data_IF_165167082082
#
_entry.id   IF_165167082082
#
_cell.length_a   1.000
_cell.length_b   1.000
_cell.length_c   1.000
_cell.angle_alpha   90.00
_cell.angle_beta   90.00
_cell.angle_gamma   90.00
#
_symmetry.space_group_name_H-M   'P 1'
#
loop_
_entity.id
_entity.type
_entity.pdbx_description
1 polymer ?
#
# COMPACT_ATOMS: atom_id res chain seq x y z
N UNK A 1 -22.86 31.64 -15.21
CA UNK A 1 -22.42 32.20 -13.83
C UNK A 1 -21.67 30.92 -13.32
N UNK A 2 -20.29 31.32 -13.63
CA UNK A 2 -19.14 30.41 -13.20
C UNK A 2 -18.98 30.90 -11.57
N UNK A 3 -19.45 29.91 -10.51
CA UNK A 3 -18.69 29.81 -9.05
C UNK A 3 -17.29 28.70 -9.34
N UNK A 4 -16.11 29.48 -9.24
CA UNK A 4 -15.15 29.04 -9.04
C UNK A 4 -14.88 28.64 -7.55
N UNK A 5 -15.05 27.47 -7.52
CA UNK A 5 -14.72 26.42 -6.12
C UNK A 5 -12.94 26.45 -6.01
N UNK A 6 -12.68 27.96 -5.87
CA UNK A 6 -11.21 27.75 -5.62
C UNK A 6 -10.94 27.36 -4.32
N UNK A 7 -9.79 25.84 -4.48
CA UNK A 7 -8.79 26.36 -3.40
C UNK A 7 -9.33 25.89 -2.10
N UNK A 8 -9.70 24.26 -1.74
CA UNK A 8 -9.83 23.62 -0.42
C UNK A 8 -8.17 23.06 -0.61
N UNK A 9 -6.97 24.15 -0.53
CA UNK A 9 -5.82 24.09 -0.16
C UNK A 9 -5.92 22.84 0.74
N UNK A 10 -5.47 21.95 0.76
CA UNK A 10 -5.61 20.48 2.15
C UNK A 10 -4.95 21.13 3.15
N UNK A 11 -5.21 21.10 4.13
CA UNK A 11 -4.87 21.26 5.14
C UNK A 11 -4.19 20.20 6.51
N UNK A 12 -2.45 20.21 5.86
CA UNK A 12 -1.74 19.38 6.56
C UNK A 12 -1.59 18.71 8.16
N UNK A 13 -2.77 19.48 8.85
CA UNK A 13 -2.80 19.31 10.36
C UNK A 13 -4.31 18.51 9.96
N UNK A 14 -5.19 18.61 9.15
CA UNK A 14 -6.18 17.64 9.76
C UNK A 14 -5.64 16.25 9.40
N UNK A 15 -4.60 16.03 8.02
CA UNK A 15 -4.33 14.96 7.61
C UNK A 15 -3.32 14.47 8.71
N UNK A 16 -2.32 14.50 9.66
CA UNK A 16 -1.69 14.47 10.84
C UNK A 16 -2.62 13.89 11.89
N UNK A 17 -3.72 14.77 12.01
CA UNK A 17 -4.59 14.35 13.21
C UNK A 17 -5.65 13.17 12.63
N UNK A 18 -5.41 12.57 11.44
CA UNK A 18 -6.27 11.48 10.74
C UNK A 18 -5.12 10.32 11.32
N UNK A 19 -4.40 10.60 10.84
CA UNK A 19 -2.99 9.35 10.92
C UNK A 19 -3.16 9.35 12.32
N UNK A 20 -2.99 9.98 13.00
CA UNK A 20 -2.55 10.13 14.89
C UNK A 20 -4.18 9.76 15.75
N UNK A 21 -5.14 10.00 14.84
CA UNK A 21 -6.44 9.28 15.11
C UNK A 21 -6.78 7.67 15.13
N UNK A 22 -5.94 7.90 13.66
CA UNK A 22 -5.67 5.93 13.24
C UNK A 22 -5.23 5.32 14.05
N UNK A 23 -3.92 5.90 14.50
CA UNK A 23 -3.11 5.61 15.58
C UNK A 23 -3.91 4.96 17.07
N UNK A 24 -4.40 5.96 17.74
CA UNK A 24 -5.45 5.97 18.76
C UNK A 24 -6.47 4.75 19.17
N UNK A 25 -7.29 5.01 17.78
CA UNK A 25 -8.09 3.80 17.56
C UNK A 25 -7.71 2.47 16.95
N UNK A 26 -7.03 2.54 16.42
CA UNK A 26 -6.26 1.50 15.12
C UNK A 26 -7.04 1.26 13.86
N UNK A 27 -6.11 1.51 13.09
CA UNK A 27 -6.89 1.00 11.70
C UNK A 27 -7.80 0.21 11.25
N UNK A 28 -8.23 -1.22 12.37
CA UNK A 28 -8.90 -1.73 11.57
C UNK A 28 -10.46 -1.20 12.50
N UNK A 29 -10.12 -0.39 12.63
CA UNK A 29 -11.72 0.01 13.37
C UNK A 29 -12.20 0.78 12.70
N UNK A 30 -11.56 1.80 11.81
CA UNK A 30 -12.55 2.90 11.00
C UNK A 30 -11.91 1.97 9.46
N UNK A 31 -11.41 1.09 9.33
CA UNK A 31 -11.41 0.34 8.28
C UNK A 31 -12.48 0.35 7.04
N UNK A 32 -13.58 -0.10 7.98
CA UNK A 32 -14.81 -0.70 7.13
C UNK A 32 -15.36 0.60 6.56
N UNK A 33 -15.51 1.96 7.20
CA UNK A 33 -16.07 3.70 7.01
C UNK A 33 -15.12 3.77 5.79
N UNK A 34 -13.94 3.28 5.30
CA UNK A 34 -12.89 3.69 4.76
C UNK A 34 -12.62 3.02 2.90
N UNK A 35 -13.26 1.53 3.02
CA UNK A 35 -13.33 1.08 2.27
C UNK A 35 -14.21 1.98 0.91
N UNK A 36 -14.93 2.37 1.27
CA UNK A 36 -15.94 3.37 0.35
C UNK A 36 -15.41 4.30 -0.17
N UNK A 37 -14.34 4.69 0.27
CA UNK A 37 -13.58 5.82 -0.39
C UNK A 37 -12.85 5.59 -1.69
N UNK A 38 -12.38 6.83 -2.28
CA UNK A 38 -11.95 6.73 -3.70
C UNK A 38 -10.21 6.13 -3.10
N UNK A 39 -10.35 5.66 -4.55
CA UNK A 39 -8.22 5.08 -4.13
C UNK A 39 -7.74 5.89 -3.93
N UNK A 40 -7.50 7.48 -4.53
CA UNK A 40 -6.58 8.22 -4.60
C UNK A 40 -6.77 9.14 -3.61
N UNK A 41 -7.22 8.87 -2.39
CA UNK A 41 -7.73 9.62 -1.48
C UNK A 41 -6.64 9.29 -0.43
N UNK A 42 -6.50 9.98 0.93
CA UNK A 42 -5.43 9.72 2.07
C UNK A 42 -6.07 8.66 2.76
N UNK A 43 -7.80 8.65 3.48
CA UNK A 43 -8.37 7.37 3.64
C UNK A 43 -8.21 5.94 2.96
N UNK A 44 -8.42 6.42 1.94
CA UNK A 44 -8.48 5.05 0.72
C UNK A 44 -6.82 4.54 0.65
N UNK A 45 -5.95 4.92 0.64
CA UNK A 45 -4.81 4.66 0.61
C UNK A 45 -3.91 3.93 1.76
N UNK A 46 -4.56 4.55 3.26
CA UNK A 46 -4.16 3.97 4.43
C UNK A 46 -5.32 2.81 4.77
N UNK A 47 -6.27 2.34 3.78
CA UNK A 47 -6.92 1.18 3.73
C UNK A 47 -6.60 0.46 3.23
N UNK A 48 -5.80 0.78 2.05
CA UNK A 48 -5.25 -0.62 1.09
C UNK A 48 -4.10 -0.64 1.47
N UNK A 49 -3.35 0.26 2.11
CA UNK A 49 -2.12 -0.47 3.60
C UNK A 49 -2.62 -1.32 4.24
N UNK A 50 -3.69 -1.03 5.24
CA UNK A 50 -4.20 -1.84 6.24
C UNK A 50 -4.53 -3.38 5.41
N UNK A 51 -5.39 -3.16 4.32
CA UNK A 51 -5.63 -4.63 3.52
C UNK A 51 -3.98 -5.41 3.21
N UNK A 52 -3.21 -4.89 3.13
CA UNK A 52 -2.14 -5.48 2.08
C UNK A 52 -1.51 -6.03 3.38
N UNK A 53 -1.46 -5.53 4.59
CA UNK A 53 -0.84 -5.58 5.22
C UNK A 53 -1.47 -6.98 6.58
N UNK A 54 -2.99 -7.06 6.50
CA UNK A 54 -4.29 -7.98 6.84
C UNK A 54 -3.62 -9.25 6.10
N UNK A 55 -3.96 -9.51 4.83
CA UNK A 55 -3.50 -10.22 4.31
C UNK A 55 -1.81 -10.71 4.36
N UNK A 56 -0.98 -10.28 4.28
CA UNK A 56 0.53 -10.69 4.67
C UNK A 56 0.77 -11.42 5.93
N UNK A 57 -0.33 -10.83 7.10
CA UNK A 57 -0.56 -11.58 8.43
C UNK A 57 -1.30 -12.73 8.42
N UNK A 58 -2.07 -12.46 7.56
CA UNK A 58 -2.79 -13.98 7.98
C UNK A 58 -2.21 -15.12 7.02
N UNK A 59 -1.44 -14.78 6.03
CA UNK A 59 -0.91 -16.03 5.02
C UNK A 59 0.34 -15.07 4.62
N UNK A 60 1.18 -15.60 5.72
CA UNK A 60 2.50 -15.15 5.26
C UNK A 60 3.21 -16.42 4.01
N UNK A 61 3.21 -17.48 4.24
CA UNK A 61 3.52 -18.23 3.31
C UNK A 61 3.15 -18.20 2.10
N UNK A 62 2.02 -17.94 1.55
CA UNK A 62 1.21 -17.74 0.43
C UNK A 62 2.34 -16.15 0.02
N UNK A 63 1.96 -15.11 1.04
CA UNK A 63 2.77 -13.75 0.73
C UNK A 63 4.46 -13.84 0.26
N UNK A 64 5.06 -14.58 0.85
CA UNK A 64 6.52 -14.91 0.59
C UNK A 64 6.71 -16.16 -0.61
N UNK A 65 6.11 -17.28 -1.13
CA UNK A 65 6.17 -17.51 -2.33
C UNK A 65 5.61 -16.72 -3.14
N UNK A 66 4.26 -15.95 -3.09
CA UNK A 66 4.55 -15.22 -4.38
C UNK A 66 5.72 -13.91 -4.39
N UNK A 67 5.93 -13.45 -3.39
CA UNK A 67 7.23 -11.98 -3.57
C UNK A 67 7.96 -13.02 -3.78
N UNK A 68 8.58 -14.10 -3.33
CA UNK A 68 10.11 -14.86 -3.92
C UNK A 68 9.92 -14.87 -5.53
N UNK A 69 8.69 -15.81 -5.88
CA UNK A 69 8.89 -15.56 -7.48
C UNK A 69 8.54 -14.54 -8.36
N UNK A 70 8.26 -13.06 -7.79
CA UNK A 70 8.07 -12.25 -8.70
C UNK A 70 9.79 -11.15 -8.48
N UNK A 71 10.61 -11.59 -7.37
CA UNK A 71 11.92 -10.81 -7.22
C UNK A 71 12.97 -11.24 -8.85
N UNK A 72 12.72 -12.00 -9.39
CA UNK A 72 13.73 -12.01 -10.33
C UNK A 72 13.03 -11.29 -11.61
N UNK A 73 11.81 -11.13 -11.49
CA UNK A 73 11.24 -10.08 -12.45
C UNK A 73 11.67 -8.36 -12.29
N UNK A 74 11.58 -7.72 -11.40
CA UNK A 74 11.02 -7.10 -10.61
C UNK A 74 12.26 -6.32 -9.46
N UNK A 75 13.54 -6.90 -9.60
CA UNK A 75 15.00 -6.05 -8.76
C UNK A 75 14.71 -4.58 -7.88
N UNK A 76 14.04 -3.85 -9.22
CA UNK A 76 13.99 -2.64 -8.38
C UNK A 76 12.88 -2.25 -7.45
N UNK A 77 11.82 -2.96 -8.07
CA UNK A 77 10.98 -2.79 -6.82
C UNK A 77 11.02 -3.92 -5.80
N UNK A 78 11.56 -5.11 -5.70
CA UNK A 78 12.35 -5.67 -4.73
C UNK A 78 13.26 -4.71 -3.42
N UNK A 79 14.31 -3.77 -4.12
CA UNK A 79 15.12 -2.92 -3.44
C UNK A 79 14.00 -1.81 -2.57
N UNK A 80 13.09 -1.35 -3.09
CA UNK A 80 12.45 -0.20 -3.09
C UNK A 80 11.66 -0.50 -1.44
N UNK A 81 10.96 -2.34 -1.43
CA UNK A 81 10.01 -2.84 -1.13
C UNK A 81 10.89 -3.23 0.62
N UNK A 82 11.88 -3.31 0.35
CA UNK A 82 13.29 -3.74 1.32
C UNK A 82 13.01 -4.75 2.37
N UNK A 83 12.62 -5.90 1.58
CA UNK A 83 12.85 -6.91 1.82
C UNK A 83 14.27 -8.13 2.01
N UNK A 84 14.34 -8.80 3.22
CA UNK A 84 15.39 -9.10 3.07
C UNK A 84 15.60 -10.37 2.46
N UNK A 85 17.01 -10.46 1.95
CA UNK A 85 17.34 -12.22 1.00
C UNK A 85 17.96 -13.22 1.87
N UNK A 86 17.42 -14.26 1.46
CA UNK A 86 15.64 -14.76 1.33
C UNK A 86 14.43 -14.09 2.09
N UNK A 87 13.53 -14.16 1.23
CA UNK A 87 12.31 -13.62 1.11
C UNK A 87 11.31 -14.53 1.94
N UNK A 88 11.92 -14.76 3.38
CA UNK A 88 10.84 -15.87 4.11
C UNK A 88 9.72 -14.83 4.49
N UNK A 89 8.61 -15.80 5.03
CA UNK A 89 7.32 -15.64 5.44
C UNK A 89 7.58 -14.28 6.59
N UNK A 90 8.66 -14.65 7.55
CA UNK A 90 9.03 -13.54 8.70
C UNK A 90 9.49 -12.45 8.21
N UNK A 91 10.21 -12.49 6.78
CA UNK A 91 10.50 -11.19 5.76
C UNK A 91 9.62 -10.42 5.60
N UNK A 92 8.72 -10.86 4.96
CA UNK A 92 7.55 -10.93 4.54
C UNK A 92 6.75 -9.62 5.66
N UNK A 93 6.67 -10.21 6.24
CA UNK A 93 5.67 -10.12 7.54
C UNK A 93 6.45 -8.90 8.06
N UNK A 94 7.47 -8.91 8.29
CA UNK A 94 8.60 -7.35 8.42
C UNK A 94 8.69 -6.59 8.03
N UNK A 95 8.84 -6.84 6.65
CA UNK A 95 8.58 -5.35 5.39
C UNK A 95 6.96 -5.37 5.48
N UNK A 96 6.04 -5.65 5.96
CA UNK A 96 4.76 -5.02 5.87
C UNK A 96 4.39 -4.42 7.19
N UNK A 97 4.76 -4.69 8.21
CA UNK A 97 4.84 -3.90 9.55
C UNK A 97 5.56 -2.73 9.82
N UNK A 98 6.71 -3.05 8.99
CA UNK A 98 7.44 -1.53 8.71
C UNK A 98 6.97 -0.72 8.23
N UNK A 99 6.70 -0.91 7.03
CA UNK A 99 5.44 -0.43 5.90
C UNK A 99 4.30 0.80 6.77
N UNK A 100 3.49 -0.52 7.14
CA UNK A 100 2.44 0.21 7.86
C UNK A 100 3.25 0.93 9.71
N UNK A 101 4.81 1.10 10.29
CA UNK A 101 4.53 1.57 11.07
C UNK A 101 4.85 3.27 10.62
N UNK A 102 6.18 3.21 9.15
CA UNK A 102 6.36 4.12 8.41
C UNK A 102 4.90 5.23 8.39
N UNK A 103 4.06 5.03 8.47
CA UNK A 103 2.86 5.85 8.22
C UNK A 103 2.81 6.62 9.34
N UNK A 104 2.68 5.98 10.51
CA UNK A 104 2.44 7.06 11.87
C UNK A 104 3.77 7.81 12.31
N UNK A 105 4.95 7.06 11.40
CA UNK A 105 6.36 7.87 11.73
C UNK A 105 6.44 8.86 10.88
N UNK A 106 5.93 9.17 10.13
CA UNK A 106 5.45 10.64 9.70
C UNK A 106 5.71 10.60 7.98
N UNK A 107 6.51 9.45 7.59
CA UNK A 107 7.21 8.65 6.55
C UNK A 107 6.11 8.21 5.46
N UNK A 108 4.81 8.99 5.32
CA UNK A 108 3.73 8.27 4.31
C UNK A 108 4.22 8.32 3.04
N UNK A 109 4.69 9.05 2.33
CA UNK A 109 5.27 8.76 0.89
C UNK A 109 5.87 7.61 0.67
N UNK A 110 7.28 7.91 1.31
CA UNK A 110 7.95 6.50 1.62
C UNK A 110 7.24 5.11 1.72
N UNK A 111 6.36 4.83 2.36
CA UNK A 111 5.01 3.94 3.12
C UNK A 111 4.43 3.57 2.02
N UNK A 112 4.18 4.31 1.11
CA UNK A 112 2.78 3.77 0.24
C UNK A 112 4.17 3.80 -1.21
N UNK A 113 5.23 4.02 -1.12
CA UNK A 113 6.09 4.05 -2.45
C UNK A 113 6.41 2.04 -2.18
N UNK A 114 6.76 1.81 -0.97
CA UNK A 114 7.39 0.61 -0.49
C UNK A 114 6.22 -0.21 -0.81
N UNK A 115 5.11 0.13 -0.20
CA UNK A 115 3.60 -0.95 -0.23
C UNK A 115 3.33 -1.07 -1.88
N UNK A 116 3.71 -0.11 -2.92
CA UNK A 116 3.51 0.15 -4.36
C UNK A 116 4.07 -0.83 -4.78
N UNK A 117 5.83 -0.78 -4.35
CA UNK A 117 7.00 -1.92 -4.99
C UNK A 117 6.69 -3.21 -4.40
N UNK A 118 6.24 -3.69 -3.19
CA UNK A 118 5.85 -4.38 -2.37
C UNK A 118 4.44 -5.38 -3.08
N UNK A 119 3.64 -5.10 -3.77
CA UNK A 119 2.57 -5.31 -4.66
C UNK A 119 2.79 -5.59 -6.22
N UNK A 120 3.63 -4.97 -6.58
CA UNK A 120 4.57 -5.12 -7.79
C UNK A 120 5.10 -6.79 -7.86
N UNK A 121 5.98 -7.03 -6.95
CA UNK A 121 7.01 -8.00 -6.52
C UNK A 121 5.77 -8.83 -6.63
N UNK A 122 5.02 -9.36 -5.71
CA UNK A 122 3.92 -10.10 -5.17
C UNK A 122 3.15 -9.98 -7.13
N UNK A 123 2.77 -9.25 -7.25
CA UNK A 123 1.94 -9.52 -8.83
C UNK A 123 2.85 -9.94 -10.03
N UNK A 124 4.03 -9.47 -9.92
CA UNK A 124 4.65 -10.63 -11.06
C UNK A 124 4.91 -12.24 -10.43
N UNK A 125 5.06 -11.94 -9.48
CA UNK A 125 5.24 -14.03 -8.42
C UNK A 125 4.31 -14.50 -8.94
N UNK A 126 2.73 -13.77 -8.91
CA UNK A 126 1.28 -14.43 -9.23
C UNK A 126 1.29 -15.07 -10.45
N UNK A 127 1.59 -13.64 -11.13
CA UNK A 127 1.65 -14.10 -12.52
C UNK A 127 2.19 -15.23 -13.26
N UNK A 128 3.44 -15.73 -12.92
CA UNK A 128 4.60 -16.48 -12.87
C UNK A 128 4.20 -18.14 -12.15
N UNK A 129 3.93 -18.13 -10.94
CA UNK A 129 3.47 -19.52 -10.41
C UNK A 129 2.00 -20.12 -11.26
N UNK A 130 1.29 -19.36 -11.03
CA UNK A 130 0.19 -20.27 -11.77
C UNK A 130 -0.76 -18.97 -13.25
N UNK A 131 -0.89 -19.63 -14.27
CA UNK A 131 -1.62 -19.09 -15.20
C UNK A 131 -2.94 -19.03 -15.65
N UNK A 132 -3.72 -19.48 -14.43
CA UNK A 132 -5.19 -19.51 -13.98
C UNK A 132 -6.10 -17.97 -13.91
N UNK A 133 -7.22 -17.91 -14.85
CA UNK A 133 -8.18 -16.60 -14.61
C UNK A 133 -8.09 -16.03 -13.36
N UNK A 134 -8.49 -16.66 -12.50
CA UNK A 134 -8.45 -16.20 -11.18
C UNK A 134 -7.17 -15.60 -10.72
N UNK A 135 -5.66 -16.31 -10.71
CA UNK A 135 -4.45 -15.60 -10.45
C UNK A 135 -4.62 -14.24 -11.17
N UNK A 136 -4.68 -14.84 -12.95
CA UNK A 136 -4.56 -13.37 -13.32
C UNK A 136 -5.42 -12.29 -12.72
N UNK A 137 -6.35 -12.21 -12.00
CA UNK A 137 -7.30 -11.48 -12.05
C UNK A 137 -6.38 -10.75 -11.09
N UNK A 138 -6.30 -11.53 -9.59
CA UNK A 138 -5.29 -11.31 -8.53
C UNK A 138 -4.10 -10.80 -8.65
N UNK A 139 -3.16 -10.87 -9.88
CA UNK A 139 -2.65 -10.28 -10.43
C UNK A 139 -2.37 -8.72 -10.63
N UNK A 140 -3.31 -8.54 -11.82
CA UNK A 140 -4.29 -7.33 -12.05
C UNK A 140 -4.21 -6.30 -11.08
N UNK A 141 -5.37 -6.87 -9.99
CA UNK A 141 -5.41 -6.33 -8.79
C UNK A 141 -4.42 -5.56 -7.97
N UNK A 142 -3.51 -6.65 -7.73
CA UNK A 142 -2.13 -5.96 -7.19
C UNK A 142 -1.84 -5.01 -7.78
N UNK A 143 -1.58 -4.72 -8.98
CA UNK A 143 -1.03 -3.88 -9.65
C UNK A 143 -1.46 -2.13 -10.35
N UNK A 144 -3.05 -2.93 -10.39
CA UNK A 144 -4.01 -1.87 -9.77
C UNK A 144 -3.64 -0.88 -8.32
N UNK A 145 -3.29 -1.73 -7.57
CA UNK A 145 -3.35 -1.30 -6.20
C UNK A 145 -2.00 -0.52 -5.92
N UNK A 146 -0.85 -1.10 -6.66
CA UNK A 146 0.37 -0.63 -6.70
C UNK A 146 0.37 0.72 -7.12
N UNK A 147 -0.54 0.62 -8.28
CA UNK A 147 -0.45 2.40 -9.37
C UNK A 147 -1.35 3.38 -8.63
N UNK A 148 -2.33 3.08 -7.73
CA UNK A 148 -2.80 4.02 -6.87
C UNK A 148 -2.04 4.26 -5.21
N UNK A 149 -1.54 3.14 -5.05
CA UNK A 149 -0.83 3.90 -3.51
C UNK A 149 0.86 4.57 -4.08
N UNK A 150 1.44 4.46 -5.30
CA UNK A 150 2.25 5.19 -6.01
C UNK A 150 2.16 6.45 -6.41
N UNK A 151 0.32 7.08 -6.87
CA UNK A 151 0.19 7.99 -7.28
C UNK A 151 -0.47 8.65 -5.58
N UNK A 152 -0.58 8.16 -4.62
CA UNK A 152 -0.97 8.78 -3.62
C UNK A 152 0.48 9.45 -2.77
N UNK A 153 1.97 8.51 -3.01
CA UNK A 153 2.66 8.97 -2.46
C UNK A 153 3.26 10.29 -3.10
N UNK A 154 3.02 10.64 -4.59
CA UNK A 154 3.04 11.77 -5.39
C UNK A 154 2.40 12.44 -5.03
N UNK A 155 1.01 12.47 -4.96
CA UNK A 155 -0.09 13.43 -4.63
C UNK A 155 0.45 13.91 -2.85
N UNK A 156 0.45 13.13 -2.15
CA UNK A 156 1.27 13.21 -0.80
C UNK A 156 2.39 14.54 -0.59
N UNK A 157 3.32 14.39 -1.31
CA UNK A 157 4.58 15.20 -1.72
C UNK A 157 4.32 16.50 -1.68
N UNK A 158 2.94 16.42 -2.99
CA UNK A 158 2.89 17.90 -3.34
C UNK A 158 1.56 18.08 -2.78
N UNK A 159 1.57 18.21 -1.65
CA UNK A 159 0.28 18.07 -0.91
C UNK A 159 -1.25 18.27 -1.28
N UNK A 160 -1.53 17.66 -2.12
CA UNK A 160 -2.68 17.38 -2.87
C UNK A 160 -3.49 16.35 -2.88
N UNK A 161 -3.02 15.00 -1.63
CA UNK A 161 -3.50 14.14 -1.36
C UNK A 161 -4.73 14.10 -0.30
N UNK A 162 -5.66 14.08 -0.58
CA UNK A 162 -7.17 14.15 -0.06
C UNK A 162 -8.04 13.41 0.84
#
# INVERSE_FOLDING_TARGET
>A
MLVRAGRAGHDPGLTNRLVELVDEIGLSTVAELWSERPARSLPGALWRLYVLHEWVRRAPEQASREYAAGVRFTGPNHVVAGAAEPPGPDEVRRVSDEILRGVFDGDLAVALERAAAFCRVVSAGRADIDEGDATAEGAANLLTMAGDLAACAELWRTGELA
#
